data_IF_748851779210
#
_entry.id   IF_748851779210
#
_cell.length_a   1.000
_cell.length_b   1.000
_cell.length_c   1.000
_cell.angle_alpha   90.00
_cell.angle_beta   90.00
_cell.angle_gamma   90.00
#
_symmetry.space_group_name_H-M   'P 1'
#
loop_
_entity.id
_entity.type
_entity.pdbx_description
1 polymer ?
#
# COMPACT_ATOMS: atom_id res chain seq x y z
N UNK A 1 -12.65 20.28 32.29
CA UNK A 1 -13.02 19.76 30.79
C UNK A 1 -12.43 20.93 29.86
N UNK A 2 -10.78 20.54 30.45
CA UNK A 2 -10.16 21.72 28.95
C UNK A 2 -10.05 20.91 28.20
N UNK A 3 -10.13 22.39 27.03
CA UNK A 3 -10.10 22.34 25.49
C UNK A 3 -8.91 21.38 24.83
N UNK A 4 -9.16 20.56 24.10
CA UNK A 4 -7.79 20.24 23.34
C UNK A 4 -7.08 20.91 22.51
N UNK A 5 -7.67 21.79 22.12
CA UNK A 5 -7.11 23.21 21.07
C UNK A 5 -5.82 22.82 20.54
N UNK A 6 -5.19 23.11 21.65
CA UNK A 6 -3.43 22.91 21.45
C UNK A 6 -2.90 21.57 21.64
N UNK A 7 -2.99 20.19 21.52
CA UNK A 7 -2.31 18.65 21.23
C UNK A 7 -2.38 18.32 20.07
N UNK A 8 -3.33 18.28 19.48
CA UNK A 8 -3.75 17.42 17.69
C UNK A 8 -2.38 18.35 16.89
N UNK A 9 -1.64 17.79 16.65
CA UNK A 9 -0.76 18.19 15.54
C UNK A 9 -1.70 17.44 14.11
N UNK A 10 -1.19 18.43 12.71
CA UNK A 10 -1.78 18.59 11.54
C UNK A 10 -2.30 17.34 11.15
N UNK A 11 -3.19 17.22 10.33
CA UNK A 11 -3.96 16.35 9.55
C UNK A 11 -3.69 16.26 7.75
N UNK A 12 -3.44 15.11 7.71
CA UNK A 12 -3.19 14.39 5.99
C UNK A 12 -4.61 14.71 5.56
N UNK A 13 -5.27 15.44 4.75
CA UNK A 13 -6.53 15.44 4.44
C UNK A 13 -6.91 14.39 3.12
N UNK A 14 -5.34 14.04 2.67
CA UNK A 14 -5.85 12.94 1.69
C UNK A 14 -6.20 11.73 2.27
N UNK A 15 -5.44 11.67 4.13
CA UNK A 15 -6.01 10.20 4.68
C UNK A 15 -7.53 10.15 5.45
N UNK A 16 -7.82 10.80 4.46
CA UNK A 16 -9.28 11.41 5.49
C UNK A 16 -10.49 10.28 4.98
N UNK A 17 -10.19 9.14 4.42
CA UNK A 17 -11.20 8.34 4.24
C UNK A 17 -11.55 7.42 4.97
N UNK A 18 -12.69 7.01 5.28
CA UNK A 18 -13.02 5.78 6.56
C UNK A 18 -11.82 4.31 6.37
N UNK A 19 -12.39 3.70 4.71
CA UNK A 19 -11.24 2.56 4.83
C UNK A 19 -9.58 2.56 5.03
N UNK A 20 -9.14 4.03 5.11
CA UNK A 20 -7.81 4.53 5.23
C UNK A 20 -7.74 4.47 6.97
N UNK A 21 -8.43 4.35 8.12
CA UNK A 21 -8.41 4.42 9.54
C UNK A 21 -8.14 2.69 9.95
N UNK A 22 -7.06 2.21 9.36
CA UNK A 22 -6.72 0.97 9.59
C UNK A 22 -4.84 1.08 9.24
N UNK A 23 -4.35 0.28 9.44
CA UNK A 23 -2.46 -0.24 9.01
C UNK A 23 -2.31 -0.21 7.78
N UNK A 24 -1.41 -0.02 7.17
CA UNK A 24 -0.20 -0.93 6.25
C UNK A 24 0.43 -1.77 7.39
N UNK A 25 0.95 -3.02 6.40
CA UNK A 25 1.50 -3.89 6.94
C UNK A 25 2.89 -4.38 6.00
N UNK A 26 3.79 -4.45 6.36
CA UNK A 26 5.25 -4.74 5.48
C UNK A 26 5.89 -5.21 6.09
N UNK A 27 6.68 -6.56 6.04
CA UNK A 27 7.52 -7.98 6.27
C UNK A 27 8.48 -7.78 5.64
N UNK A 28 9.60 -7.84 6.64
CA UNK A 28 11.14 -7.83 5.81
C UNK A 28 12.14 -8.65 6.38
N UNK A 29 11.98 -9.92 6.12
CA UNK A 29 13.15 -10.97 6.55
C UNK A 29 14.65 -11.03 6.82
N UNK A 30 15.23 -11.33 7.20
CA UNK A 30 16.74 -11.27 8.04
C UNK A 30 16.75 -12.62 8.05
N UNK A 31 18.14 -13.21 7.69
CA UNK A 31 18.95 -14.56 8.00
C UNK A 31 20.10 -13.42 9.59
N UNK A 32 19.81 -14.74 10.27
CA UNK A 32 20.66 -14.01 11.47
C UNK A 32 21.68 -15.64 11.82
N UNK A 33 23.13 -15.24 12.67
CA UNK A 33 23.54 -16.22 12.39
C UNK A 33 22.72 -17.50 13.88
N UNK A 34 23.27 -18.52 13.96
CA UNK A 34 23.02 -18.98 14.79
C UNK A 34 23.43 -19.13 16.50
N UNK A 35 24.48 -17.90 16.46
CA UNK A 35 25.19 -17.44 17.84
C UNK A 35 24.31 -16.20 18.63
N UNK A 36 23.26 -15.27 17.51
CA UNK A 36 23.15 -13.81 17.64
C UNK A 36 22.77 -13.60 18.83
N UNK A 37 23.07 -12.88 19.56
CA UNK A 37 22.21 -12.23 20.63
C UNK A 37 20.91 -11.39 20.30
N UNK A 38 20.17 -12.66 20.33
CA UNK A 38 18.56 -11.99 20.28
C UNK A 38 18.25 -10.37 21.00
N UNK A 39 18.59 -10.27 22.55
CA UNK A 39 18.29 -9.39 22.99
C UNK A 39 18.74 -7.86 22.88
N UNK A 40 20.39 -8.38 22.50
CA UNK A 40 21.07 -7.48 21.69
C UNK A 40 20.33 -7.24 20.14
N UNK A 41 19.84 -7.66 19.13
CA UNK A 41 19.27 -7.20 18.54
C UNK A 41 17.70 -6.53 18.52
N UNK A 42 16.90 -7.16 19.79
CA UNK A 42 15.84 -6.23 20.08
C UNK A 42 16.28 -4.63 20.65
N UNK A 43 17.27 -4.65 21.57
CA UNK A 43 18.00 -3.50 22.10
C UNK A 43 18.28 -2.62 20.64
N UNK A 44 19.21 -2.81 19.66
CA UNK A 44 19.22 -1.96 18.44
C UNK A 44 18.18 -1.64 17.89
N UNK A 45 17.06 -2.38 18.01
CA UNK A 45 16.08 -2.23 17.24
C UNK A 45 15.26 -0.37 18.21
N UNK A 46 15.35 -1.31 19.14
CA UNK A 46 14.44 -0.36 20.11
C UNK A 46 15.52 1.21 20.29
N UNK A 47 16.63 1.28 20.38
CA UNK A 47 17.52 2.26 20.60
C UNK A 47 17.51 3.34 19.01
N UNK A 48 17.27 2.48 18.45
CA UNK A 48 17.59 3.10 16.39
C UNK A 48 15.63 3.58 16.18
N UNK A 49 14.51 3.18 17.05
CA UNK A 49 13.13 3.68 16.82
C UNK A 49 13.28 4.61 17.52
N UNK A 50 13.67 4.89 19.19
CA UNK A 50 13.76 6.03 19.86
C UNK A 50 14.43 7.34 19.75
N UNK A 51 15.81 7.09 18.82
CA UNK A 51 16.61 8.00 18.03
C UNK A 51 15.66 8.42 16.82
N UNK A 52 14.64 7.46 15.97
CA UNK A 52 13.88 8.47 15.35
C UNK A 52 13.42 8.99 15.77
N UNK A 53 12.30 8.52 16.52
CA UNK A 53 11.23 9.30 17.61
C UNK A 53 11.48 10.99 17.86
N UNK A 54 12.92 10.65 18.60
CA UNK A 54 13.66 12.03 19.27
C UNK A 54 13.81 13.14 18.08
N UNK A 55 13.89 12.95 16.89
CA UNK A 55 14.05 13.66 15.96
C UNK A 55 13.31 13.89 15.12
N UNK A 56 12.07 12.94 15.30
CA UNK A 56 10.31 13.44 13.98
C UNK A 56 9.27 12.54 15.26
N UNK A 57 9.11 13.34 16.17
CA UNK A 57 7.74 12.93 17.41
C UNK A 57 7.11 12.47 17.41
N UNK A 58 6.57 12.64 16.09
CA UNK A 58 5.31 12.29 15.67
C UNK A 58 4.99 10.48 14.94
N UNK A 59 6.10 10.11 15.02
CA UNK A 59 6.35 8.73 14.77
C UNK A 59 6.26 7.76 15.86
N UNK A 60 6.34 8.57 17.12
CA UNK A 60 6.36 7.88 18.46
C UNK A 60 4.63 8.31 18.64
N UNK A 61 3.95 8.99 18.38
CA UNK A 61 2.42 9.31 19.13
C UNK A 61 1.29 8.44 18.64
N UNK A 62 0.07 8.75 19.12
CA UNK A 62 -1.08 8.23 18.21
C UNK A 62 -1.80 8.86 17.47
N UNK A 63 -2.72 7.92 16.78
CA UNK A 63 -4.16 8.56 15.97
C UNK A 63 -4.76 8.87 16.94
N UNK A 64 -5.51 10.05 16.43
CA UNK A 64 -7.06 10.27 17.32
C UNK A 64 -7.78 10.77 16.42
N UNK A 65 -9.38 10.85 16.60
CA UNK A 65 -10.22 11.63 15.98
C UNK A 65 -10.48 12.79 16.97
N UNK A 66 -10.38 14.51 15.97
CA UNK A 66 -11.22 15.64 16.81
C UNK A 66 -12.53 15.30 16.96
N UNK A 67 -13.29 16.49 17.21
CA UNK A 67 -14.84 16.65 17.97
C UNK A 67 -15.21 17.28 16.47
N UNK A 68 -14.39 17.06 15.33
CA UNK A 68 -15.04 17.76 13.84
C UNK A 68 -14.92 16.02 13.15
N UNK A 69 -14.36 15.58 13.38
CA UNK A 69 -14.57 13.89 13.40
C UNK A 69 -13.28 13.76 12.01
N UNK A 70 -12.28 14.50 12.70
CA UNK A 70 -10.90 14.89 11.48
C UNK A 70 -9.84 13.03 12.02
N UNK A 71 -9.57 12.70 11.71
CA UNK A 71 -8.36 11.53 11.91
C UNK A 71 -7.00 12.63 11.75
N UNK A 72 -6.16 12.51 13.19
CA UNK A 72 -5.22 13.32 13.36
C UNK A 72 -4.28 12.78 14.38
N UNK A 73 -3.29 12.89 14.91
CA UNK A 73 -2.12 12.27 15.82
C UNK A 73 -1.85 13.37 17.10
N UNK A 74 -2.18 12.94 17.95
CA UNK A 74 -1.99 13.49 19.61
C UNK A 74 -0.15 12.09 19.86
N UNK A 75 0.23 13.10 21.13
CA UNK A 75 1.16 12.32 22.38
C UNK A 75 0.30 11.12 22.64
N UNK A 76 1.37 10.21 22.80
CA UNK A 76 1.32 8.88 23.23
C UNK A 76 0.76 9.31 24.99
N UNK A 77 0.12 8.86 25.45
CA UNK A 77 -0.48 9.13 26.74
C UNK A 77 0.59 8.72 27.83
N UNK A 78 0.69 9.42 28.71
CA UNK A 78 1.60 9.61 29.58
C UNK A 78 1.68 7.88 30.66
N UNK A 79 0.60 7.68 30.64
CA UNK A 79 0.29 6.51 31.47
C UNK A 79 -0.46 5.10 31.25
N UNK A 80 -0.06 5.00 29.54
CA UNK A 80 -0.12 3.73 28.89
C UNK A 80 1.89 3.61 28.22
N UNK A 81 1.57 2.42 28.57
CA UNK A 81 2.83 1.58 28.55
C UNK A 81 2.76 1.62 26.78
N UNK A 82 4.75 2.16 26.49
CA UNK A 82 5.02 2.67 24.65
C UNK A 82 5.18 1.08 23.83
N UNK A 83 4.16 0.81 22.59
CA UNK A 83 4.05 -0.19 22.44
C UNK A 83 4.64 0.23 20.68
N UNK A 84 6.47 0.41 20.95
CA UNK A 84 6.86 1.02 19.76
C UNK A 84 7.47 -0.22 19.32
N UNK A 85 7.90 -1.35 19.98
CA UNK A 85 8.77 -2.62 19.02
C UNK A 85 7.99 -3.79 20.20
N UNK A 86 7.48 -4.49 19.60
CA UNK A 86 7.53 -6.10 20.29
C UNK A 86 7.89 -6.90 19.65
N UNK A 87 8.05 -8.13 20.63
CA UNK A 87 9.01 -8.95 20.43
C UNK A 87 8.10 -10.38 20.31
N UNK A 88 8.38 -11.55 19.33
CA UNK A 88 7.54 -12.14 19.56
C UNK A 88 8.29 -13.48 18.96
N UNK A 89 8.55 -14.57 19.86
CA UNK A 89 9.49 -15.63 19.43
C UNK A 89 8.22 -16.55 18.60
N UNK A 90 8.60 -16.59 17.77
CA UNK A 90 8.06 -17.04 16.03
C UNK A 90 8.58 -19.09 15.86
N UNK A 91 9.42 -19.49 16.72
CA UNK A 91 10.85 -20.36 15.98
C UNK A 91 9.80 -21.61 15.83
N UNK A 92 8.67 -22.25 16.54
CA UNK A 92 8.19 -23.34 16.40
C UNK A 92 6.45 -22.70 15.52
N UNK A 93 6.10 -21.59 15.16
CA UNK A 93 4.43 -21.16 14.41
C UNK A 93 5.39 -20.78 13.38
N UNK A 94 6.04 -20.29 12.76
CA UNK A 94 6.70 -20.05 11.55
C UNK A 94 7.96 -21.11 11.25
N UNK A 95 7.78 -21.10 9.87
CA UNK A 95 8.35 -22.10 8.87
C UNK A 95 10.42 -21.39 9.19
N UNK A 96 11.35 -22.24 9.56
CA UNK A 96 12.74 -21.63 9.35
C UNK A 96 12.93 -20.92 8.65
N UNK A 97 13.97 -19.72 8.38
CA UNK A 97 14.13 -18.41 7.47
C UNK A 97 14.59 -19.25 6.31
N UNK A 98 15.49 -20.23 6.17
CA UNK A 98 16.28 -20.93 5.07
C UNK A 98 15.11 -21.53 4.65
N UNK A 99 13.95 -22.18 5.01
CA UNK A 99 12.49 -22.41 4.26
C UNK A 99 12.00 -21.51 3.58
N UNK A 100 11.46 -20.54 4.54
CA UNK A 100 11.06 -19.83 3.57
C UNK A 100 11.54 -18.90 2.44
N UNK A 101 12.90 -18.86 2.48
CA UNK A 101 13.81 -18.61 1.16
C UNK A 101 13.73 -19.33 0.31
N UNK A 102 13.86 -20.66 0.23
CA UNK A 102 13.83 -21.96 -0.56
C UNK A 102 12.49 -21.70 -1.55
N UNK A 103 11.14 -21.40 -0.73
CA UNK A 103 10.17 -21.56 -1.16
C UNK A 103 9.49 -20.18 -1.52
N UNK A 104 10.59 -19.51 -1.84
CA UNK A 104 10.29 -17.60 -2.25
C UNK A 104 9.47 -16.68 -1.39
N UNK A 105 9.23 -17.39 -0.20
CA UNK A 105 8.39 -16.83 0.32
C UNK A 105 7.08 -16.39 0.19
N UNK A 106 6.34 -17.60 0.49
CA UNK A 106 4.90 -17.43 -0.28
C UNK A 106 3.88 -16.62 0.83
N UNK A 107 2.86 -16.17 0.28
CA UNK A 107 1.92 -15.55 1.25
C UNK A 107 1.61 -16.24 2.14
N UNK A 108 1.18 -17.32 1.84
CA UNK A 108 0.61 -18.28 3.23
C UNK A 108 1.50 -18.71 4.37
N UNK A 109 3.02 -18.86 4.25
CA UNK A 109 3.93 -18.65 4.86
C UNK A 109 4.05 -17.76 5.91
N UNK A 110 3.28 -16.23 5.66
CA UNK A 110 3.48 -15.33 6.48
C UNK A 110 2.31 -14.64 7.48
N UNK A 111 1.82 -16.30 8.56
CA UNK A 111 0.25 -15.49 8.82
C UNK A 111 0.60 -14.35 10.02
N UNK A 112 -0.78 -13.66 9.05
CA UNK A 112 -0.83 -12.52 9.93
C UNK A 112 -0.73 -12.47 11.19
N UNK A 113 -1.75 -13.27 11.55
CA UNK A 113 -2.37 -13.67 13.27
C UNK A 113 -0.41 -13.69 14.23
N UNK A 114 0.48 -14.00 13.52
CA UNK A 114 1.79 -14.17 13.93
C UNK A 114 2.70 -12.83 13.70
N UNK A 115 2.66 -12.15 13.20
CA UNK A 115 3.48 -11.15 12.78
C UNK A 115 2.99 -9.91 12.71
N UNK A 116 1.64 -9.73 12.83
CA UNK A 116 1.05 -8.52 13.01
C UNK A 116 0.11 -8.21 14.01
N UNK A 117 0.46 -7.35 15.14
CA UNK A 117 0.08 -7.02 16.16
C UNK A 117 -1.54 -6.13 16.04
N UNK A 118 -1.45 -5.34 15.17
CA UNK A 118 -2.57 -4.99 14.59
C UNK A 118 -3.60 -5.46 13.56
N UNK A 119 -5.00 -4.71 13.78
CA UNK A 119 -5.53 -4.84 12.41
C UNK A 119 -4.72 -4.42 11.05
N UNK A 120 -5.19 -4.65 9.88
CA UNK A 120 -4.17 -4.65 8.85
C UNK A 120 -5.37 -4.07 8.30
N UNK A 121 -5.33 -3.47 6.88
CA UNK A 121 -6.25 -2.84 5.72
C UNK A 121 -7.13 -4.09 5.15
N UNK A 122 -8.56 -4.36 5.11
CA UNK A 122 -9.30 -3.35 5.10
C UNK A 122 -10.22 -2.99 6.89
N UNK A 123 -9.35 -3.80 7.75
CA UNK A 123 -10.08 -4.16 8.92
C UNK A 123 -9.74 -2.27 9.83
N UNK A 124 -11.09 -1.83 9.96
CA UNK A 124 -10.96 -1.10 11.56
C UNK A 124 -9.55 -1.22 12.18
N UNK A 125 -9.19 -0.32 13.00
CA UNK A 125 -8.22 -0.67 13.77
C UNK A 125 -9.14 -1.32 14.98
N UNK A 126 -10.35 -1.24 15.35
CA UNK A 126 -10.51 -1.47 16.33
C UNK A 126 -10.06 -1.79 17.51
N UNK A 127 -9.25 -0.76 17.82
CA UNK A 127 -8.11 -1.33 19.37
C UNK A 127 -8.85 -0.68 20.38
N UNK A 128 -8.89 -1.23 21.68
CA UNK A 128 -9.61 -0.91 22.41
C UNK A 128 -8.00 -0.41 23.16
N UNK A 129 -7.39 0.96 22.91
CA UNK A 129 -7.01 1.85 23.69
C UNK A 129 -6.30 2.67 22.54
N UNK A 130 -4.71 3.61 22.80
CA UNK A 130 -3.86 4.08 21.58
C UNK A 130 -4.10 3.48 20.08
N UNK A 131 -4.00 4.07 19.23
CA UNK A 131 -3.71 3.44 17.85
C UNK A 131 -2.13 4.21 17.92
N UNK A 132 -1.30 3.38 17.56
CA UNK A 132 -0.25 3.83 17.10
C UNK A 132 0.33 4.55 15.78
N UNK A 133 0.88 5.35 15.27
CA UNK A 133 1.03 6.33 14.26
C UNK A 133 1.94 5.00 13.34
N UNK A 134 3.30 4.38 14.57
CA UNK A 134 4.21 3.54 13.84
C UNK A 134 4.31 2.67 14.45
N UNK A 135 4.32 1.53 14.26
CA UNK A 135 4.98 0.10 15.47
C UNK A 135 6.14 -1.20 14.74
N UNK A 136 6.90 -1.35 15.21
CA UNK A 136 7.14 -2.43 14.59
C UNK A 136 7.14 -4.14 15.71
N UNK A 137 7.13 -4.65 14.67
CA UNK A 137 7.27 -6.36 15.95
C UNK A 137 9.08 -6.78 14.91
N UNK A 138 9.46 -7.27 15.88
CA UNK A 138 10.24 -8.00 15.66
C UNK A 138 10.30 -9.83 16.35
N UNK A 139 9.81 -10.07 14.75
CA UNK A 139 9.18 -11.97 15.03
C UNK A 139 10.44 -13.26 14.80
N UNK A 140 11.50 -13.50 15.77
CA UNK A 140 12.35 -14.45 15.60
C UNK A 140 11.91 -15.68 15.55
N UNK A 141 12.77 -16.21 14.23
CA UNK A 141 11.86 -17.31 13.54
C UNK A 141 13.30 -18.15 13.35
N UNK A 142 13.67 -19.76 13.55
CA UNK A 142 14.72 -19.78 13.24
C UNK A 142 15.46 -20.09 11.95
N UNK A 143 16.85 -19.47 12.22
CA UNK A 143 17.61 -19.14 11.96
C UNK A 143 17.50 -17.42 10.81
N UNK A 144 16.16 -17.07 11.73
CA UNK A 144 16.18 -15.42 11.14
C UNK A 144 15.43 -14.70 11.98
N UNK A 145 14.83 -13.27 11.66
CA UNK A 145 14.13 -12.49 11.94
C UNK A 145 13.11 -11.59 11.01
N UNK A 146 12.07 -11.93 11.27
CA UNK A 146 10.70 -11.19 10.66
C UNK A 146 10.82 -9.71 10.75
N UNK A 147 10.89 -8.61 10.99
CA UNK A 147 10.85 -7.26 11.22
C UNK A 147 9.05 -6.96 10.31
N UNK A 148 8.15 -7.24 11.55
CA UNK A 148 6.62 -6.13 10.66
C UNK A 148 6.93 -3.95 11.18
N UNK A 149 6.82 -4.16 9.78
CA UNK A 149 6.35 -2.36 10.30
C UNK A 149 4.80 -2.15 9.98
N UNK A 150 4.50 -1.80 10.53
CA UNK A 150 2.77 -1.10 11.46
C UNK A 150 2.92 0.41 11.58
N UNK A 151 1.76 0.91 10.06
CA UNK A 151 1.84 2.50 9.66
C UNK A 151 0.51 2.52 9.48
N UNK A 152 -0.07 3.38 10.51
CA UNK A 152 -1.34 3.55 10.00
C UNK A 152 -1.60 4.80 9.25
N UNK A 153 -2.61 4.14 7.99
CA UNK A 153 -2.41 4.39 6.39
C UNK A 153 -3.24 5.81 6.87
N UNK A 154 -3.89 6.52 7.87
CA UNK A 154 -4.17 7.51 7.78
C UNK A 154 -3.26 8.75 7.76
N UNK A 155 -2.13 8.26 8.33
CA UNK A 155 -0.74 9.45 8.92
C UNK A 155 0.05 8.95 7.54
N UNK A 156 -0.37 7.76 7.08
CA UNK A 156 1.21 7.15 6.11
C UNK A 156 0.90 6.44 5.30
N UNK A 157 1.52 6.50 3.71
CA UNK A 157 1.05 5.99 3.07
C UNK A 157 2.31 4.89 2.87
N UNK A 158 2.38 3.96 1.58
CA UNK A 158 3.06 3.18 1.75
C UNK A 158 4.62 3.64 1.11
N UNK A 159 4.63 5.30 0.40
CA UNK A 159 5.76 6.01 0.03
C UNK A 159 6.27 6.56 0.89
N UNK A 160 5.61 6.71 2.62
CA UNK A 160 6.00 7.20 3.86
C UNK A 160 6.61 5.83 4.55
N UNK A 161 5.93 4.88 4.36
CA UNK A 161 6.70 3.85 4.45
C UNK A 161 7.97 3.45 4.24
N UNK A 162 8.34 3.48 2.90
CA UNK A 162 9.46 3.10 2.60
C UNK A 162 10.82 4.21 2.59
N UNK A 163 10.45 5.18 3.13
CA UNK A 163 11.31 6.28 3.89
C UNK A 163 11.60 6.73 4.83
N UNK A 164 10.32 5.78 6.19
CA UNK A 164 10.71 5.48 7.34
C UNK A 164 11.83 4.26 7.55
N UNK A 165 11.91 3.76 6.23
CA UNK A 165 12.53 2.14 6.46
C UNK A 165 14.30 2.89 6.08
N UNK A 166 14.03 3.67 5.47
CA UNK A 166 15.74 4.41 5.02
C UNK A 166 16.37 5.04 6.12
N UNK A 167 15.36 5.98 6.68
CA UNK A 167 15.90 6.22 7.86
C UNK A 167 15.84 5.52 9.26
N UNK A 168 15.15 4.46 9.35
CA UNK A 168 15.07 3.61 10.53
C UNK A 168 16.82 2.56 10.29
N UNK A 169 17.13 2.47 8.77
CA UNK A 169 18.01 1.65 8.44
C UNK A 169 19.35 2.37 8.64
N UNK A 170 19.59 3.62 8.29
CA UNK A 170 20.62 4.57 8.36
C UNK A 170 20.67 5.18 10.00
N UNK A 171 19.87 4.90 11.03
CA UNK A 171 20.47 5.60 12.35
C UNK A 171 20.27 4.09 12.91
N UNK A 172 20.10 3.12 12.84
CA UNK A 172 20.45 1.70 12.99
C UNK A 172 22.01 1.15 12.31
N UNK A 173 22.56 1.69 11.42
CA UNK A 173 23.77 1.71 10.77
C UNK A 173 24.67 2.45 11.84
N UNK A 174 23.87 3.27 12.93
CA UNK A 174 24.45 4.71 13.01
C UNK A 174 25.25 5.72 12.70
N UNK A 175 24.35 5.76 11.69
CA UNK A 175 24.43 6.68 10.44
C UNK A 175 23.52 8.05 11.07
N UNK A 176 23.82 9.39 10.67
CA UNK A 176 22.99 10.66 10.91
C UNK A 176 21.81 10.74 9.49
N UNK A 177 20.81 11.35 9.97
CA UNK A 177 19.52 11.35 8.53
C UNK A 177 19.77 12.75 8.46
N UNK A 178 20.21 12.66 6.83
CA UNK A 178 20.40 13.75 6.47
C UNK A 178 19.51 14.88 6.67
N UNK A 179 19.84 16.53 6.74
CA UNK A 179 18.84 17.50 7.53
C UNK A 179 17.74 17.86 6.31
N UNK A 180 17.93 17.46 5.09
CA UNK A 180 16.53 17.71 4.33
C UNK A 180 15.85 16.66 4.40
N UNK A 181 16.30 15.41 4.84
CA UNK A 181 15.04 14.66 4.95
C UNK A 181 14.29 14.79 6.02
N UNK A 182 14.94 15.49 7.53
CA UNK A 182 14.44 15.89 8.76
C UNK A 182 13.25 17.09 8.57
N UNK A 183 13.74 17.95 7.79
CA UNK A 183 12.80 19.26 7.38
C UNK A 183 11.73 18.35 6.10
N UNK A 184 11.85 17.37 5.66
CA UNK A 184 10.41 17.02 5.38
C UNK A 184 9.55 16.11 6.04
N UNK A 185 10.16 15.20 6.85
CA UNK A 185 9.77 14.07 7.61
C UNK A 185 8.93 14.90 8.82
N UNK A 186 9.23 16.22 9.20
CA UNK A 186 8.74 17.28 10.15
C UNK A 186 8.09 18.72 9.70
N UNK A 187 7.68 18.57 7.86
CA UNK A 187 7.15 19.16 7.42
C UNK A 187 5.46 19.74 8.09
N UNK A 188 4.81 20.96 7.74
CA UNK A 188 3.55 21.35 7.99
C UNK A 188 3.03 20.36 6.77
N UNK A 189 1.82 19.64 7.38
CA UNK A 189 0.70 18.79 6.72
C UNK A 189 -0.56 19.84 6.32
N UNK A 190 -1.14 20.81 7.25
CA UNK A 190 -1.94 21.31 7.83
C UNK A 190 -1.92 22.53 5.78
N UNK A 191 -0.81 23.02 5.40
CA UNK A 191 -0.49 23.38 4.48
C UNK A 191 0.02 23.29 3.10
N UNK A 192 0.15 21.59 3.46
CA UNK A 192 1.27 21.21 1.78
C UNK A 192 -0.03 21.26 0.85
N UNK A 193 -1.21 20.58 0.48
CA UNK A 193 -2.06 20.56 -0.41
C UNK A 193 -2.78 22.06 -0.29
N UNK A 194 -2.67 22.96 -1.41
CA UNK A 194 -3.36 24.20 -1.96
C UNK A 194 -4.66 23.73 -1.78
N UNK A 195 -6.00 24.23 -1.22
CA UNK A 195 -7.37 24.01 -1.78
C UNK A 195 -7.58 25.08 -2.47
N UNK A 196 -8.57 25.11 -3.32
CA UNK A 196 -9.22 25.38 -4.41
C UNK A 196 -10.01 26.44 -3.01
N UNK A 197 -10.06 27.82 -4.30
CA UNK A 197 -10.63 28.71 -2.98
C UNK A 197 -12.27 28.71 -4.00
N UNK A 198 -13.34 29.32 -2.31
CA UNK A 198 -15.29 29.11 -2.97
C UNK A 198 -14.93 30.07 -4.39
N UNK A 199 -15.87 29.35 -5.07
CA UNK A 199 -16.33 29.96 -6.72
C UNK A 199 -15.12 29.65 -7.58
N UNK A 200 -14.31 29.06 -7.20
CA UNK A 200 -13.22 28.47 -8.33
C UNK A 200 -13.52 27.02 -8.95
N UNK A 201 -13.69 26.67 -9.69
CA UNK A 201 -13.49 25.17 -10.61
C UNK A 201 -13.40 24.02 -9.60
N UNK A 202 -13.83 23.16 -9.07
CA UNK A 202 -13.75 21.90 -8.68
C UNK A 202 -13.99 20.54 -9.46
N UNK A 203 -13.14 19.81 -9.49
CA UNK A 203 -13.57 18.29 -10.05
C UNK A 203 -14.39 17.85 -9.72
N UNK A 204 -15.50 16.95 -10.39
CA UNK A 204 -16.86 16.36 -9.59
C UNK A 204 -16.33 14.99 -9.15
N UNK A 205 -16.37 14.99 -8.11
CA UNK A 205 -16.19 13.89 -7.09
C UNK A 205 -16.91 12.92 -6.22
N UNK A 206 -18.31 13.55 -6.70
CA UNK A 206 -20.05 13.09 -6.55
C UNK A 206 -19.71 11.14 -6.32
N UNK A 207 -19.40 10.43 -6.93
CA UNK A 207 -19.10 8.85 -7.57
C UNK A 207 -18.20 8.21 -6.10
N UNK A 208 -17.18 9.48 -5.43
CA UNK A 208 -17.52 8.84 -3.76
C UNK A 208 -17.82 8.70 -3.08
N UNK A 209 -19.00 9.46 -2.92
CA UNK A 209 -20.34 9.45 -1.66
C UNK A 209 -20.53 8.10 -2.36
N UNK A 210 -21.50 7.23 -1.57
CA UNK A 210 -22.31 6.02 -1.41
C UNK A 210 -23.69 6.66 -2.08
N UNK A 211 -23.58 5.93 -2.95
CA UNK A 211 -25.64 6.69 -3.63
C UNK A 211 -26.58 5.98 -2.18
N UNK A 212 -27.28 6.39 -2.90
CA UNK A 212 -28.57 5.94 -1.56
C UNK A 212 -29.37 4.53 -1.55
N UNK A 213 -29.28 4.25 -0.42
CA UNK A 213 -29.39 1.96 -0.20
C UNK A 213 -27.93 1.77 -0.75
N UNK A 214 -26.87 2.23 -1.11
CA UNK A 214 -25.83 1.92 -1.23
C UNK A 214 -25.16 0.20 -0.68
N UNK A 215 -25.04 -0.70 -0.92
CA UNK A 215 -24.93 -2.19 -0.02
C UNK A 215 -23.28 -2.65 -0.49
N UNK A 216 -22.41 -3.12 0.14
CA UNK A 216 -21.25 -3.64 -0.26
C UNK A 216 -21.74 -4.94 -0.81
N UNK A 217 -21.14 -5.27 -2.02
CA UNK A 217 -21.33 -6.39 -2.48
C UNK A 217 -20.15 -7.52 -2.37
N UNK A 218 -20.53 -8.15 -1.58
CA UNK A 218 -20.03 -9.40 -1.36
C UNK A 218 -19.49 -10.28 -2.50
N UNK A 219 -17.82 -10.52 -2.07
CA UNK A 219 -17.74 -11.71 -3.06
C UNK A 219 -18.29 -13.02 -3.40
N UNK A 220 -18.66 -13.70 -4.29
CA UNK A 220 -19.24 -14.98 -4.54
C UNK A 220 -18.60 -16.17 -3.71
N UNK A 221 -17.17 -16.31 -3.46
CA UNK A 221 -16.29 -16.72 -2.66
C UNK A 221 -14.98 -16.42 -1.92
N UNK A 222 -14.57 -16.56 -0.80
CA UNK A 222 -13.76 -16.42 -0.12
C UNK A 222 -12.63 -16.06 -0.91
N UNK A 223 -12.14 -14.16 -0.24
CA UNK A 223 -10.87 -13.78 -1.45
C UNK A 223 -9.66 -14.60 -0.77
N UNK A 224 -8.80 -14.78 -1.67
CA UNK A 224 -7.63 -15.85 -0.95
C UNK A 224 -6.79 -14.80 -1.47
N UNK A 225 -5.55 -14.13 -0.09
CA UNK A 225 -4.17 -13.79 -0.98
C UNK A 225 -3.44 -15.13 -1.48
N UNK A 226 -2.58 -14.51 -2.66
CA UNK A 226 -1.80 -15.23 -3.76
C UNK A 226 -0.87 -14.67 -4.17
N UNK A 227 0.43 -14.74 -3.96
CA UNK A 227 1.91 -14.34 -5.18
C UNK A 227 1.73 -14.98 -6.07
N UNK A 228 2.41 -14.31 -7.36
CA UNK A 228 3.04 -14.48 -8.34
C UNK A 228 4.70 -13.90 -8.58
N UNK A 229 5.45 -15.01 -8.70
CA UNK A 229 6.78 -14.34 -9.71
C UNK A 229 6.56 -13.96 -11.00
N UNK A 230 6.59 -12.71 -11.12
CA UNK A 230 6.87 -12.04 -12.69
C UNK A 230 8.14 -12.31 -13.05
N UNK A 231 9.14 -12.56 -13.34
CA UNK A 231 10.57 -12.58 -13.84
C UNK A 231 10.73 -10.88 -14.62
N UNK A 232 11.75 -10.39 -13.95
CA UNK A 232 12.49 -8.83 -14.88
C UNK A 232 12.25 -9.00 -16.41
N UNK A 233 12.99 -10.06 -16.90
CA UNK A 233 12.64 -10.37 -18.45
C UNK A 233 10.96 -10.95 -19.17
N UNK A 234 10.29 -11.53 -17.49
CA UNK A 234 8.46 -11.82 -18.82
C UNK A 234 8.13 -10.50 -18.85
N UNK A 235 8.25 -9.49 -17.72
CA UNK A 235 7.89 -7.66 -17.61
C UNK A 235 8.58 -7.16 -18.61
N UNK A 236 9.73 -7.56 -18.75
CA UNK A 236 10.13 -7.37 -20.05
C UNK A 236 9.83 -7.10 -21.45
N UNK A 237 9.35 -8.55 -21.49
CA UNK A 237 8.83 -9.59 -22.71
C UNK A 237 7.68 -8.28 -22.77
N UNK A 238 6.69 -8.67 -22.01
CA UNK A 238 4.93 -8.03 -22.09
C UNK A 238 5.50 -6.79 -22.93
N UNK A 239 6.29 -5.47 -21.99
CA UNK A 239 6.82 -4.61 -22.03
C UNK A 239 6.62 -4.14 -23.66
N UNK A 240 8.07 -5.30 -24.25
CA UNK A 240 8.26 -5.18 -25.70
C UNK A 240 7.13 -5.59 -26.65
N UNK A 241 6.36 -6.62 -26.63
CA UNK A 241 5.33 -7.16 -27.38
C UNK A 241 4.03 -5.84 -27.54
N UNK A 242 3.74 -5.34 -26.04
CA UNK A 242 2.59 -4.21 -25.89
C UNK A 242 3.05 -3.11 -26.68
N UNK A 243 4.50 -2.47 -26.52
CA UNK A 243 4.98 -1.51 -27.59
C UNK A 243 5.14 -1.52 -28.83
N UNK A 244 5.84 -2.77 -29.39
CA UNK A 244 6.19 -3.52 -30.61
C UNK A 244 4.69 -3.16 -31.84
N UNK A 245 3.38 -3.48 -30.66
CA UNK A 245 2.08 -3.75 -31.12
C UNK A 245 1.49 -2.71 -31.43
N UNK A 246 1.93 -1.20 -30.62
CA UNK A 246 1.45 -0.41 -30.54
C UNK A 246 1.73 0.78 -31.61
N UNK A 247 0.63 0.63 -32.37
CA UNK A 247 0.57 1.76 -34.45
C UNK A 247 0.15 2.65 -34.09
N UNK A 248 -0.23 3.34 -32.76
CA UNK A 248 -0.95 4.36 -32.38
C UNK A 248 -0.21 5.87 -31.72
N UNK A 249 0.92 5.25 -31.39
CA UNK A 249 1.87 5.66 -30.38
C UNK A 249 2.80 7.58 -30.86
N UNK A 250 1.84 8.70 -30.00
CA UNK A 250 2.65 9.65 -29.74
C UNK A 250 4.13 9.85 -28.72
N UNK A 251 4.56 10.33 -29.12
CA UNK A 251 5.75 10.64 -27.86
C UNK A 251 6.04 10.60 -26.75
N UNK A 252 4.52 11.60 -26.78
CA UNK A 252 3.21 12.34 -25.66
C UNK A 252 2.60 10.98 -24.69
N UNK A 253 2.19 10.56 -25.22
CA UNK A 253 1.15 9.11 -24.88
C UNK A 253 1.68 8.24 -24.51
N UNK A 254 3.39 8.20 -24.64
CA UNK A 254 3.92 7.30 -24.71
C UNK A 254 3.71 5.81 -23.23
N UNK A 255 2.88 4.66 -23.35
CA UNK A 255 2.64 3.82 -22.30
C UNK A 255 4.04 3.11 -21.63
N UNK A 256 3.81 2.92 -20.35
CA UNK A 256 4.62 2.85 -19.31
C UNK A 256 4.64 1.28 -18.99
N UNK A 257 5.29 0.49 -18.25
CA UNK A 257 5.58 -0.21 -17.88
C UNK A 257 4.72 -0.64 -16.67
N UNK A 258 4.21 -0.09 -16.44
CA UNK A 258 3.03 -0.19 -14.98
C UNK A 258 1.43 0.25 -16.21
N UNK A 259 1.05 1.21 -16.87
CA UNK A 259 -0.18 0.86 -17.97
C UNK A 259 -0.05 -0.28 -18.43
N UNK A 260 0.81 -0.95 -19.02
CA UNK A 260 0.79 -1.88 -19.41
C UNK A 260 0.31 -3.52 -18.73
N UNK A 261 1.29 -3.76 -17.29
CA UNK A 261 0.91 -4.70 -16.36
C UNK A 261 -0.44 -4.20 -16.12
N UNK A 262 -0.68 -3.15 -15.61
CA UNK A 262 -2.57 -3.15 -15.28
C UNK A 262 -3.21 -3.84 -16.35
N UNK A 263 -2.82 -2.96 -17.74
CA UNK A 263 -3.74 -3.55 -18.63
C UNK A 263 -3.87 -4.83 -19.07
N UNK A 264 -2.66 -5.79 -19.03
CA UNK A 264 -3.04 -6.61 -19.05
C UNK A 264 -2.99 -7.97 -18.17
N UNK A 265 -3.17 -7.26 -16.60
CA UNK A 265 -3.92 -8.48 -15.28
C UNK A 265 -5.26 -7.68 -15.95
N UNK A 266 -5.77 -6.30 -15.95
CA UNK A 266 -7.48 -6.47 -15.79
C UNK A 266 -8.08 -7.12 -17.00
N UNK A 267 -7.63 -7.36 -18.10
CA UNK A 267 -7.82 -8.13 -19.34
C UNK A 267 -8.21 -9.64 -19.21
N UNK A 268 -6.38 -9.84 -18.58
CA UNK A 268 -7.06 -11.55 -18.00
C UNK A 268 -7.91 -11.73 -17.03
N UNK A 269 -7.97 -10.94 -16.01
CA UNK A 269 -9.38 -10.51 -14.85
C UNK A 269 -10.52 -10.49 -15.61
N UNK A 270 -10.45 -9.86 -17.06
CA UNK A 270 -11.85 -10.04 -17.38
C UNK A 270 -12.34 -10.93 -18.38
N UNK A 271 -11.18 -11.28 -19.24
CA UNK A 271 -11.65 -12.64 -20.03
C UNK A 271 -12.28 -14.38 -19.06
N UNK A 272 -10.93 -14.12 -17.42
CA UNK A 272 -11.79 -15.44 -17.06
C UNK A 272 -13.27 -15.33 -16.75
N UNK A 273 -13.52 -14.03 -16.46
CA UNK A 273 -14.91 -14.21 -15.51
C UNK A 273 -16.03 -14.58 -16.72
N UNK A 274 -15.78 -13.70 -17.99
CA UNK A 274 -16.55 -14.13 -19.32
C UNK A 274 -16.52 -15.13 -19.89
N UNK A 275 -15.12 -16.12 -19.67
CA UNK A 275 -15.27 -17.31 -19.98
C UNK A 275 -16.22 -18.08 -19.03
N UNK A 276 -16.27 -17.58 -17.78
CA UNK A 276 -17.20 -18.40 -16.67
C UNK A 276 -18.32 -17.80 -16.68
N UNK A 277 -19.21 -17.53 -17.99
CA UNK A 277 -20.41 -17.01 -17.93
C UNK A 277 -20.68 -15.91 -17.18
N UNK A 278 -20.33 -14.40 -16.84
CA UNK A 278 -20.31 -13.60 -16.49
C UNK A 278 -20.67 -12.79 -18.05
N UNK A 279 -21.89 -11.77 -18.08
CA UNK A 279 -22.17 -10.80 -19.14
C UNK A 279 -21.47 -9.85 -19.44
N UNK A 280 -21.14 -9.84 -20.82
CA UNK A 280 -20.22 -8.82 -21.27
C UNK A 280 -20.57 -7.48 -21.34
N UNK A 281 -21.99 -7.13 -21.15
CA UNK A 281 -22.42 -5.73 -20.44
C UNK A 281 -22.17 -5.72 -19.02
N UNK A 282 -21.30 -6.64 -18.22
CA UNK A 282 -21.30 -6.60 -17.00
C UNK A 282 -20.34 -5.22 -16.79
N UNK A 283 -20.20 -4.25 -16.17
CA UNK A 283 -19.20 -3.22 -15.95
C UNK A 283 -17.70 -3.78 -14.95
N UNK A 284 -17.08 -3.57 -15.28
CA UNK A 284 -15.85 -3.68 -14.23
C UNK A 284 -14.65 -2.53 -13.95
N UNK A 285 -14.33 -2.12 -12.84
CA UNK A 285 -13.71 -1.52 -12.55
C UNK A 285 -11.75 -1.48 -12.52
N UNK A 286 -11.03 -0.92 -12.75
CA UNK A 286 -9.85 -0.95 -12.10
C UNK A 286 -9.18 0.57 -11.37
N UNK A 287 -8.72 0.52 -10.38
CA UNK A 287 -8.41 1.48 -9.78
C UNK A 287 -6.60 1.71 -9.95
N UNK A 288 -6.01 2.40 -9.59
CA UNK A 288 -4.98 2.62 -9.91
C UNK A 288 -4.25 3.99 -8.90
N UNK A 289 -3.62 3.46 -8.17
CA UNK A 289 -2.93 4.37 -6.94
C UNK A 289 -1.92 5.44 -7.29
N UNK A 290 -2.07 6.99 -7.26
CA UNK A 290 -1.23 7.48 -7.57
C UNK A 290 -0.55 8.25 -6.39
N UNK A 291 0.68 8.59 -6.48
CA UNK A 291 1.25 9.30 -5.71
C UNK A 291 1.31 10.72 -6.12
N UNK A 292 0.70 11.81 -5.11
CA UNK A 292 0.51 12.74 -5.21
C UNK A 292 1.52 13.70 -4.70
N UNK A 293 2.42 13.61 -4.77
CA UNK A 293 4.16 14.55 -4.19
C UNK A 293 4.15 14.82 -5.28
N UNK A 294 4.28 13.81 -6.45
CA UNK A 294 5.11 14.31 -8.14
C UNK A 294 4.30 15.59 -8.83
N UNK A 295 3.17 15.38 -8.95
CA UNK A 295 2.23 16.65 -9.15
C UNK A 295 2.31 17.82 -8.29
N UNK A 296 2.01 17.97 -7.13
CA UNK A 296 2.23 19.54 -6.51
C UNK A 296 3.62 19.32 -5.86
N UNK A 297 4.77 19.17 -6.80
CA UNK A 297 6.41 19.08 -6.75
C UNK A 297 6.61 19.12 -4.74
N UNK A 298 6.03 17.79 -4.19
CA UNK A 298 6.27 17.76 -2.80
C UNK A 298 7.70 16.33 -3.15
N UNK A 299 8.55 17.09 -2.38
CA UNK A 299 9.52 15.60 -2.52
C UNK A 299 9.14 14.66 -1.65
N UNK A 300 9.82 13.50 -3.09
CA UNK A 300 9.31 11.53 -2.16
C UNK A 300 9.63 11.59 -0.48
N UNK A 301 10.39 12.29 0.16
CA UNK A 301 10.95 12.21 1.61
C UNK A 301 10.04 12.76 2.70
N UNK A 302 8.85 13.34 2.19
CA UNK A 302 8.11 13.78 2.91
C UNK A 302 6.96 12.31 3.18
N UNK A 303 6.49 12.52 4.37
CA UNK A 303 6.37 10.98 5.18
C UNK A 303 4.88 11.20 5.26
N UNK A 304 3.86 11.83 5.18
CA UNK A 304 2.40 11.70 5.13
C UNK A 304 1.81 10.94 4.16
N UNK A 305 0.64 10.82 4.74
CA UNK A 305 -0.16 10.34 3.32
C UNK A 305 -0.68 11.17 1.87
N UNK A 306 -0.23 10.97 0.94
CA UNK A 306 -0.27 11.38 -0.16
C UNK A 306 -0.39 10.64 -1.15
N UNK A 307 -1.44 9.59 -1.39
CA UNK A 307 -1.94 8.58 -2.60
C UNK A 307 -3.59 8.93 -2.30
N UNK A 308 -4.03 8.41 -3.73
CA UNK A 308 -5.43 9.00 -4.57
C UNK A 308 -5.29 7.88 -5.48
N UNK A 309 -6.08 7.62 -5.40
CA UNK A 309 -6.88 6.42 -6.67
C UNK A 309 -7.02 7.28 -8.22
N UNK A 310 -6.24 6.86 -9.23
CA UNK A 310 -7.50 7.05 -10.34
C UNK A 310 -8.30 5.51 -10.62
N UNK A 311 -9.47 6.11 -11.47
CA UNK A 311 -10.47 4.84 -11.31
C UNK A 311 -10.74 5.12 -12.97
N UNK A 312 -10.81 3.96 -13.31
CA UNK A 312 -11.65 3.60 -14.81
C UNK A 312 -12.78 2.39 -14.81
N UNK A 313 -13.42 2.61 -15.29
CA UNK A 313 -14.75 2.10 -15.87
C UNK A 313 -15.10 1.56 -16.96
N UNK A 314 -15.62 0.01 -17.20
CA UNK A 314 -15.46 -0.77 -18.24
C UNK A 314 -16.08 -1.31 -18.54
N UNK A 315 -17.28 -1.84 -19.36
CA UNK A 315 -17.90 -2.43 -19.37
C UNK A 315 -17.06 -3.88 -19.61
N UNK A 316 -16.87 -5.67 -19.29
CA UNK A 316 -16.35 -6.49 -18.88
C UNK A 316 -15.75 -6.60 -20.66
N UNK A 317 -16.84 -7.25 -21.86
CA UNK A 317 -16.25 -7.40 -22.84
C UNK A 317 -15.75 -6.32 -23.65
N UNK A 318 -16.18 -4.94 -23.49
CA UNK A 318 -14.88 -3.88 -24.02
C UNK A 318 -13.59 -4.41 -23.79
N UNK A 319 -13.35 -4.17 -22.16
CA UNK A 319 -11.81 -4.70 -22.16
C UNK A 319 -11.31 -5.94 -22.19
N UNK A 320 -12.29 -6.83 -23.16
CA UNK A 320 -11.72 -8.48 -23.28
C UNK A 320 -11.85 -8.18 -25.19
N UNK A 321 -12.12 -7.25 -25.06
CA UNK A 321 -12.11 -6.66 -26.93
C UNK A 321 -10.67 -6.25 -27.08
N UNK A 322 -10.68 -5.05 -26.20
CA UNK A 322 -9.41 -4.24 -27.10
C UNK A 322 -7.88 -4.86 -26.85
N UNK A 323 -6.87 -4.61 -27.28
CA UNK A 323 -5.78 -4.94 -27.32
C UNK A 323 -5.27 -4.42 -25.98
N UNK A 324 -4.02 -5.04 -25.56
CA UNK A 324 -3.22 -4.23 -24.57
C UNK A 324 -2.72 -3.17 -24.63
N UNK A 325 -2.55 -2.67 -25.05
CA UNK A 325 -1.87 -1.55 -25.87
C UNK A 325 -2.83 -0.36 -25.75
N UNK A 326 -3.70 -0.61 -26.22
CA UNK A 326 -5.21 0.46 -26.43
C UNK A 326 -5.80 0.40 -25.11
N UNK A 327 -5.39 -0.48 -24.44
CA UNK A 327 -6.33 -0.87 -22.62
C UNK A 327 -5.43 0.18 -21.72
N UNK A 328 -4.09 -0.05 -22.20
CA UNK A 328 -2.91 0.47 -21.64
C UNK A 328 -2.98 2.10 -21.59
N UNK A 329 -2.96 2.71 -22.78
CA UNK A 329 -3.33 3.80 -23.09
C UNK A 329 -4.64 4.34 -22.72
N UNK A 330 -5.82 3.97 -22.80
CA UNK A 330 -6.99 4.20 -22.10
C UNK A 330 -6.82 4.65 -20.21
N UNK A 331 -5.83 3.71 -19.99
CA UNK A 331 -5.28 3.56 -18.33
C UNK A 331 -4.17 5.14 -18.02
N UNK A 332 -3.38 5.05 -19.26
CA UNK A 332 -2.20 6.19 -19.26
C UNK A 332 -3.33 7.38 -19.17
N UNK A 333 -4.26 7.20 -19.77
CA UNK A 333 -4.95 9.26 -20.05
C UNK A 333 -5.78 9.50 -19.04
N UNK A 334 -6.00 8.38 -18.66
CA UNK A 334 -7.20 8.28 -16.93
C UNK A 334 -6.25 8.49 -16.14
N UNK A 335 -4.94 8.19 -15.78
CA UNK A 335 -3.86 8.19 -14.83
C UNK A 335 -3.53 9.81 -14.83
N UNK A 336 -3.03 10.18 -16.63
CA UNK A 336 -2.52 11.46 -16.33
C UNK A 336 -3.69 12.73 -16.03
N UNK A 337 -4.78 12.66 -16.40
CA UNK A 337 -5.85 13.58 -16.17
C UNK A 337 -6.09 13.69 -14.22
N UNK A 338 -5.99 12.51 -13.56
CA UNK A 338 -5.77 12.37 -12.29
C UNK A 338 -4.48 13.10 -11.79
N UNK A 339 -3.27 12.93 -12.72
CA UNK A 339 -1.76 13.12 -12.18
C UNK A 339 -1.08 14.55 -12.19
N UNK A 340 -2.70 15.59 -12.35
CA UNK A 340 -2.12 17.13 -12.52
C UNK A 340 -2.31 17.74 -10.98
N UNK A 341 -1.86 18.64 -10.65
CA UNK A 341 -2.02 19.73 -9.44
C UNK A 341 -3.13 20.10 -9.55
N UNK A 342 -3.68 20.89 -10.45
CA UNK A 342 -5.50 20.96 -10.45
C UNK A 342 -6.24 20.20 -9.77
N UNK A 343 -6.47 18.59 -10.36
CA UNK A 343 -6.83 17.57 -9.79
C UNK A 343 -6.82 16.82 -8.30
N UNK A 344 -4.94 17.06 -8.17
CA UNK A 344 -5.12 16.72 -6.59
C UNK A 344 -5.71 17.72 -5.87
N UNK A 345 -5.25 19.21 -6.42
CA UNK A 345 -6.18 19.90 -5.06
C UNK A 345 -7.34 19.66 -5.27
N UNK A 346 -8.18 19.63 -6.16
CA UNK A 346 -9.46 19.14 -6.60
C UNK A 346 -10.09 18.07 -5.26
N UNK A 347 -9.41 16.89 -5.49
CA UNK A 347 -9.58 15.69 -4.18
C UNK A 347 -9.63 15.98 -3.34
N UNK A 348 -8.45 16.73 -2.70
CA UNK A 348 -8.38 17.15 -1.36
C UNK A 348 -9.17 18.11 -1.15
N UNK A 349 -9.64 19.37 -1.35
CA UNK A 349 -10.76 20.60 -1.78
C UNK A 349 -11.82 19.78 -1.81
N UNK A 350 -12.14 18.23 -2.24
CA UNK A 350 -13.63 17.84 -2.41
C UNK A 350 -13.89 17.53 -0.51
N UNK A 351 -12.77 16.93 -0.30
CA UNK A 351 -12.85 16.17 1.65
C UNK A 351 -12.58 17.52 2.38
N UNK A 352 -12.50 18.52 2.53
CA UNK A 352 -12.22 19.20 2.87
C UNK A 352 -13.60 20.19 2.96
N UNK A 353 -14.24 19.83 1.71
CA UNK A 353 -15.93 20.26 2.18
C UNK A 353 -16.74 19.78 2.54
N UNK A 354 -16.56 18.36 2.32
CA UNK A 354 -17.56 17.17 2.70
C UNK A 354 -17.93 17.66 4.62
N UNK A 355 -19.05 17.23 4.71
CA UNK A 355 -19.49 17.57 6.26
C UNK A 355 -18.95 16.43 6.83
N UNK A 356 -18.40 16.59 8.52
CA UNK A 356 -18.00 15.60 8.61
C UNK A 356 -18.86 13.83 9.13
N UNK A 357 -20.01 13.45 8.98
CA UNK A 357 -21.06 12.88 9.00
C UNK A 357 -20.72 12.65 7.34
N UNK A 358 -20.62 13.12 6.22
CA UNK A 358 -20.51 12.95 4.44
C UNK A 358 -18.98 11.78 4.53
N UNK A 359 -18.02 13.08 5.41
CA UNK A 359 -16.91 12.21 5.46
C UNK A 359 -17.18 10.94 5.76
N UNK A 360 -17.33 10.48 6.82
CA UNK A 360 -17.27 9.23 7.52
C UNK A 360 -17.85 8.67 6.31
N UNK A 361 -18.64 8.93 5.50
CA UNK A 361 -19.40 7.60 4.83
C UNK A 361 -18.33 7.13 3.26
N UNK A 362 -17.86 8.58 3.03
CA UNK A 362 -17.16 8.51 1.87
C UNK A 362 -16.41 7.19 1.71
N UNK A 363 -16.49 6.56 -0.11
CA UNK A 363 -15.75 5.43 -0.64
C UNK A 363 -14.24 6.00 -1.28
N UNK A 364 -13.23 5.55 -0.68
CA UNK A 364 -12.01 5.46 -1.16
C UNK A 364 -11.79 5.69 -2.55
N UNK A 365 -12.43 4.36 -3.64
CA UNK A 365 -12.32 4.13 -4.70
C UNK A 365 -13.51 4.10 -5.49
N UNK A 366 -14.41 5.09 -4.97
CA UNK A 366 -15.95 4.86 -5.68
C UNK A 366 -17.17 3.51 -4.81
N UNK A 367 -18.14 3.72 -5.37
CA UNK A 367 -18.93 2.17 -5.16
C UNK A 367 -17.61 0.71 -5.74
N UNK A 368 -18.09 -0.29 -5.16
CA UNK A 368 -17.09 -1.66 -5.42
C UNK A 368 -17.64 -2.56 -5.65
N UNK A 369 -17.66 -3.69 -6.26
CA UNK A 369 -18.30 -4.67 -6.22
C UNK A 369 -16.80 -5.60 -6.70
N UNK A 370 -16.77 -6.73 -5.29
CA UNK A 370 -15.81 -7.39 -5.41
C UNK A 370 -15.65 -8.72 -6.36
N UNK A 371 -16.34 -8.47 -7.12
CA UNK A 371 -16.78 -9.68 -8.05
C UNK A 371 -15.92 -9.10 -9.55
N UNK A 372 -16.00 -7.99 -9.48
CA UNK A 372 -15.92 -7.48 -11.08
C UNK A 372 -14.98 -6.25 -11.11
N UNK A 373 -14.21 -5.88 -9.87
CA UNK A 373 -12.92 -4.96 -9.55
C UNK A 373 -11.72 -5.13 -9.24
N UNK A 374 -11.08 -4.59 -9.67
CA UNK A 374 -9.68 -4.73 -9.06
C UNK A 374 -8.95 -3.28 -8.63
N UNK A 375 -8.21 -3.21 -7.84
CA UNK A 375 -7.21 -2.27 -7.45
C UNK A 375 -5.77 -2.33 -7.30
N UNK A 376 -5.10 -1.83 -8.17
CA UNK A 376 -3.21 -2.02 -8.64
C UNK A 376 -2.77 -0.55 -8.09
N UNK A 377 -1.32 -1.11 -7.14
CA UNK A 377 -0.92 -0.52 -6.36
C UNK A 377 1.06 -0.82 -6.63
N UNK A 378 1.29 0.03 -7.50
CA UNK A 378 2.63 -0.78 -8.28
C UNK A 378 4.07 0.40 -7.04
N UNK A 379 4.28 -0.34 -6.24
CA UNK A 379 5.39 0.07 -5.35
C UNK A 379 6.98 -0.65 -5.54
N UNK A 380 6.82 -1.32 -7.23
CA UNK A 380 8.44 -1.92 -7.69
C UNK A 380 9.26 -0.46 -8.03
N UNK A 381 9.00 0.98 -7.79
CA UNK A 381 10.02 2.18 -7.40
C UNK A 381 10.44 2.34 -6.47
N UNK A 382 9.44 1.88 -4.87
CA UNK A 382 9.82 2.20 -4.10
C UNK A 382 10.74 0.93 -3.56
N UNK A 383 12.56 1.13 -3.32
CA UNK A 383 13.36 -0.03 -2.94
C UNK A 383 13.60 -0.23 -1.52
N UNK A 384 13.79 -0.91 -1.17
CA UNK A 384 14.39 -1.30 0.07
C UNK A 384 15.85 -1.05 0.69
N UNK A 385 15.82 -0.25 1.41
CA UNK A 385 17.14 -0.02 2.05
C UNK A 385 18.38 -1.07 1.58
N UNK A 386 19.53 -0.65 0.76
CA UNK A 386 20.58 -1.80 0.49
C UNK A 386 21.40 -2.28 1.46
N UNK A 387 21.96 -2.94 1.64
CA UNK A 387 23.01 -3.57 2.11
C UNK A 387 22.39 -4.27 4.01
N UNK A 388 22.80 -4.05 4.74
CA UNK A 388 23.05 -4.29 6.46
C UNK A 388 22.06 -3.57 6.78
N UNK A 389 21.06 -3.81 7.84
CA UNK A 389 20.60 -3.03 8.87
C UNK A 389 20.73 -2.97 10.07
N UNK A 390 22.55 -1.81 10.33
CA UNK A 390 22.90 -2.70 11.50
C UNK A 390 23.94 -3.24 11.44
N UNK A 391 25.00 -3.60 12.50
CA UNK A 391 26.05 -3.96 12.87
C UNK A 391 25.48 -5.97 13.06
N UNK A 392 24.26 -5.84 13.32
CA UNK A 392 23.22 -7.20 13.82
C UNK A 392 22.90 -7.98 12.89
N UNK A 393 22.30 -7.10 11.78
CA UNK A 393 21.05 -7.51 10.78
C UNK A 393 21.86 -7.48 9.61
N UNK A 394 21.80 -8.61 8.94
CA UNK A 394 22.55 -8.58 7.46
C UNK A 394 21.44 -8.23 6.80
N UNK A 395 21.89 -7.96 5.51
CA UNK A 395 20.74 -7.24 4.16
C UNK A 395 19.46 -7.94 4.27
N UNK A 396 18.60 -7.03 4.42
CA UNK A 396 17.53 -7.76 3.95
C UNK A 396 17.48 -8.65 2.83
N UNK A 397 16.42 -9.75 3.36
CA UNK A 397 16.08 -11.22 2.36
C UNK A 397 15.19 -11.15 1.60
N UNK A 398 14.14 -10.12 1.83
CA UNK A 398 13.06 -10.17 1.02
C UNK A 398 11.86 -9.02 2.04
N UNK A 399 11.18 -8.75 0.90
CA UNK A 399 9.81 -7.56 1.48
C UNK A 399 8.96 -8.17 1.04
N UNK A 400 7.65 -8.48 1.68
CA UNK A 400 6.03 -9.06 1.60
C UNK A 400 5.41 -8.19 2.15
N UNK A 401 4.23 -8.59 2.10
CA UNK A 401 3.06 -8.32 2.92
C UNK A 401 2.71 -9.65 3.59
N UNK A 402 2.43 -9.54 4.73
CA UNK A 402 1.41 -10.60 5.46
C UNK A 402 0.63 -11.16 5.33
N UNK A 403 -0.04 -12.09 5.47
CA UNK A 403 -1.26 -12.97 5.29
C UNK A 403 -1.96 -12.43 5.90
N UNK A 404 -2.56 -11.33 6.41
CA UNK A 404 -3.85 -10.66 7.12
C UNK A 404 -5.31 -10.67 6.30
N UNK A 405 -6.14 -10.15 6.82
CA UNK A 405 -7.36 -9.70 6.37
C UNK A 405 -7.45 -9.18 4.35
N UNK A 406 -8.78 -10.06 3.87
CA UNK A 406 -8.34 -10.14 2.75
C UNK A 406 -9.32 -8.70 2.09
N UNK A 407 -8.48 -8.08 0.94
CA UNK A 407 -8.72 -7.19 0.14
C UNK A 407 -9.32 -7.82 -1.52
N UNK A 408 -10.30 -8.22 -1.29
CA UNK A 408 -10.74 -8.58 -3.10
C UNK A 408 -10.99 -7.83 -3.53
N UNK A 409 -10.05 -7.65 -5.33
CA UNK A 409 -9.24 -6.97 -6.77
C UNK A 409 -8.12 -6.38 -6.05
N UNK A 410 -7.46 -6.60 -4.94
CA UNK A 410 -6.34 -6.24 -4.93
C UNK A 410 -4.89 -6.92 -6.41
N UNK A 411 -4.11 -6.20 -6.31
CA UNK A 411 -3.21 -6.50 -7.28
C UNK A 411 -1.99 -5.21 -7.33
N UNK A 412 -0.77 -5.85 -6.40
CA UNK A 412 -0.13 -5.22 -5.91
C UNK A 412 1.60 -5.64 -6.26
N UNK A 413 2.37 -4.94 -6.97
CA UNK A 413 3.50 -5.22 -7.52
C UNK A 413 4.79 -5.20 -6.82
N UNK A 414 5.53 -5.47 -6.36
CA UNK A 414 6.59 -5.06 -5.23
C UNK A 414 7.62 -4.70 -6.11
N UNK A 415 8.99 -4.52 -5.41
CA UNK A 415 10.06 -4.13 -6.02
C UNK A 415 11.03 -5.80 -6.45
N UNK A 416 11.47 -5.86 -7.67
CA UNK A 416 11.93 -7.04 -7.86
C UNK A 416 13.38 -7.29 -6.75
N UNK A 417 12.98 -8.93 -6.73
CA UNK A 417 13.73 -9.85 -5.69
C UNK A 417 14.25 -11.00 -6.29
N UNK A 418 15.19 -11.49 -6.21
CA UNK A 418 16.55 -12.55 -6.88
C UNK A 418 15.73 -12.29 -8.33
N UNK A 419 15.78 -11.65 -9.15
CA UNK A 419 15.84 -11.07 -10.38
C UNK A 419 14.10 -11.51 -10.76
N UNK A 420 13.06 -11.45 -10.16
CA UNK A 420 11.71 -11.57 -10.20
C UNK A 420 10.61 -10.37 -9.44
N UNK A 421 10.00 -10.06 -9.91
CA UNK A 421 8.46 -9.17 -8.95
C UNK A 421 8.01 -10.08 -8.04
N UNK A 422 7.46 -10.12 -7.33
CA UNK A 422 6.62 -10.32 -6.29
C UNK A 422 5.61 -9.60 -6.58
N UNK A 423 4.30 -10.22 -7.50
CA UNK A 423 2.70 -9.64 -7.45
C UNK A 423 1.83 -10.40 -6.39
N UNK A 424 0.99 -9.65 -5.17
CA UNK A 424 0.29 -9.93 -4.64
C UNK A 424 -1.09 -9.75 -5.00
N UNK A 425 -1.50 -10.44 -5.22
CA UNK A 425 -3.50 -10.51 -5.70
C UNK A 425 -4.07 -11.15 -4.65
N UNK A 426 -5.38 -10.86 -4.47
CA UNK A 426 -6.24 -11.18 -3.40
C UNK A 426 -7.61 -11.07 -4.44
N UNK A 427 -8.02 -12.47 -4.84
CA UNK A 427 -9.18 -12.42 -5.58
C UNK A 427 -10.27 -13.69 -4.92
N UNK A 428 -11.86 -13.93 -4.74
CA UNK A 428 -12.10 -14.92 -5.29
C UNK A 428 -11.66 -16.40 -5.50
N UNK A 429 -12.06 -17.08 -4.82
CA UNK A 429 -11.44 -18.44 -4.74
C UNK A 429 -11.33 -19.10 -6.69
N UNK A 430 -12.62 -18.69 -7.36
CA UNK A 430 -12.61 -18.79 -8.96
C UNK A 430 -11.93 -18.18 -9.54
N UNK A 431 -11.97 -17.30 -9.55
CA UNK A 431 -10.88 -16.04 -10.03
C UNK A 431 -9.55 -16.51 -9.87
N UNK A 432 -9.33 -16.99 -8.44
CA UNK A 432 -7.49 -17.19 -8.50
C UNK A 432 -7.25 -18.47 -9.05
N UNK A 433 -8.22 -19.64 -9.25
CA UNK A 433 -8.23 -20.54 -9.57
C UNK A 433 -8.06 -20.87 -10.81
N UNK A 434 -8.85 -19.83 -11.78
CA UNK A 434 -8.97 -19.23 -12.79
C UNK A 434 -7.62 -18.87 -13.43
N UNK A 435 -7.36 -17.74 -12.90
CA UNK A 435 -5.95 -17.23 -12.94
C UNK A 435 -4.65 -18.47 -12.71
N UNK A 436 -4.60 -19.11 -12.22
CA UNK A 436 -3.60 -20.00 -11.98
C UNK A 436 -3.30 -21.21 -12.86
N UNK A 437 -4.32 -20.99 -13.77
CA UNK A 437 -4.35 -22.07 -15.04
C UNK A 437 -4.75 -21.29 -16.42
N UNK A 438 -4.06 -20.21 -16.10
CA UNK A 438 -4.73 -18.82 -17.70
C UNK A 438 -3.26 -19.22 -18.28
N UNK A 439 -3.21 -19.99 -19.41
CA UNK A 439 -1.73 -19.97 -19.94
C UNK A 439 -1.09 -18.84 -20.48
N UNK A 440 -2.06 -17.58 -20.90
CA UNK A 440 -1.24 -16.02 -21.45
C UNK A 440 -0.56 -15.37 -19.81
N UNK A 441 -1.59 -15.99 -18.82
CA UNK A 441 -0.34 -15.22 -17.30
C UNK A 441 0.46 -16.18 -17.04
N UNK A 442 0.17 -17.69 -17.13
CA UNK A 442 1.57 -18.58 -17.14
C UNK A 442 2.34 -18.54 -17.55
N UNK A 443 2.66 -17.74 -18.94
CA UNK A 443 3.68 -17.79 -19.74
C UNK A 443 4.88 -16.47 -18.91
N UNK A 444 3.74 -15.52 -18.04
CA UNK A 444 4.69 -14.06 -17.45
C UNK A 444 5.23 -14.64 -15.92
N UNK A 445 3.69 -15.81 -15.09
CA UNK A 445 3.87 -15.42 -14.13
C UNK A 445 3.95 -16.85 -13.48
N UNK A 446 4.35 -16.94 -12.02
CA UNK A 446 4.41 -18.14 -11.85
C UNK A 446 3.46 -18.18 -10.58
N UNK A 447 3.04 -19.09 -9.71
CA UNK A 447 2.51 -18.87 -8.65
C UNK A 447 3.11 -19.23 -7.72
N UNK A 448 3.80 -18.84 -6.66
CA UNK A 448 4.13 -19.62 -5.07
C UNK A 448 3.29 -19.60 -4.56
N UNK A 449 1.87 -19.03 -3.81
CA UNK A 449 1.00 -19.31 -2.84
C UNK A 449 -0.21 -20.03 -2.85
#
# INVERSE_FOLDING_TARGET
MGSHDGLYAEADIMGQFPVLNSYSMLAYGFELPPDVNRDAVVSALQISFDKLVEQIPWLGWQVATSESGVRTVLPWPHDVAKERVRVKICDDSIVPMEQLLAEKVPINRLHGKELCPWPALPQPHGLTGPAPVVALQASFVRGGLIINLTAHHTVMDGTADFQFLHLFATVLNGGEIPAADLEQANRDRNRLVPLIPHGEPVKDHSHLRPPPGWKFVMPTSWPTWCYFLMSVASLAEIVKTARDADTESSSIERISSDDILSAFYWKRICALRLARGMPRDTESKISRAINARTPLGIPSSYMGAQVYPAITRMLMGRVDELTVPQLARILRRELLEAATPWAVRSFATFIERESPEDRARLLYTGTHNSNTDVGATNVSRLVTPKGPWGPLLGPCRFYRRPNTGPIPGAFRIQEPENGAHPIAVCLPEEDLKALKKDEEWGRYATCIG
#
